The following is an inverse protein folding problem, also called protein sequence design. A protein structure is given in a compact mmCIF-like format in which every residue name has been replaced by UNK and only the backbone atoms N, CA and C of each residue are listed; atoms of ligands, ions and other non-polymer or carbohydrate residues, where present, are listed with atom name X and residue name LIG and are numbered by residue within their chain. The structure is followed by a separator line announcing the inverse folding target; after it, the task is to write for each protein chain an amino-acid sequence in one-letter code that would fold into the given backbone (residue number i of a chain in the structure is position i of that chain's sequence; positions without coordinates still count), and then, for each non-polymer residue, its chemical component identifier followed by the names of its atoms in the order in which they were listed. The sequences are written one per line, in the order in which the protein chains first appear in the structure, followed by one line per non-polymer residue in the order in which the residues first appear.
data_IF_389578872742
#
_entry.id   IF_389578872742
#
_cell.length_a   1.000
_cell.length_b   1.000
_cell.length_c   1.000
_cell.angle_alpha   90.00
_cell.angle_beta   90.00
_cell.angle_gamma   90.00
#
_symmetry.space_group_name_H-M   'P 1'
#
loop_
_entity.id
_entity.type
_entity.pdbx_description
1 polymer ?
#
# COMPACT_ATOMS: atom_id res chain seq x y z
N UNK A 1 -4.87 -44.39 -27.78
CA UNK A 1 -5.19 -43.41 -27.67
C UNK A 1 -5.00 -42.00 -28.68
N UNK A 2 -5.78 -42.29 -29.58
CA UNK A 2 -5.36 -41.80 -30.64
C UNK A 2 -4.72 -39.85 -30.57
N UNK A 3 -3.59 -39.78 -31.27
CA UNK A 3 -2.71 -38.08 -30.86
C UNK A 3 -3.33 -37.07 -31.22
N UNK A 4 -4.48 -36.95 -31.91
CA UNK A 4 -5.50 -36.13 -32.65
C UNK A 4 -6.57 -35.61 -31.49
N UNK A 5 -6.71 -36.34 -30.96
CA UNK A 5 -7.55 -36.22 -28.90
C UNK A 5 -6.93 -35.51 -28.13
N UNK A 6 -5.93 -35.70 -28.27
CA UNK A 6 -4.39 -35.11 -27.35
C UNK A 6 -4.57 -33.47 -27.76
N UNK A 7 -4.49 -32.72 -29.12
CA UNK A 7 -4.43 -31.76 -29.48
C UNK A 7 -5.93 -30.77 -29.35
N UNK A 8 -6.93 -31.61 -28.89
CA UNK A 8 -8.34 -30.59 -28.68
C UNK A 8 -8.10 -31.04 -27.14
N UNK A 9 -7.72 -31.28 -26.38
CA UNK A 9 -7.96 -31.53 -24.90
C UNK A 9 -7.17 -30.48 -24.31
N UNK A 10 -5.95 -29.96 -24.51
CA UNK A 10 -5.39 -28.59 -24.40
C UNK A 10 -5.84 -27.36 -24.65
N UNK A 11 -6.44 -26.88 -25.41
CA UNK A 11 -7.30 -25.35 -25.63
C UNK A 11 -8.33 -26.02 -24.96
N UNK A 12 -9.05 -27.19 -24.93
CA UNK A 12 -10.55 -26.73 -24.41
C UNK A 12 -10.74 -26.57 -22.51
N UNK A 13 -9.24 -27.28 -22.06
CA UNK A 13 -8.91 -27.19 -20.72
C UNK A 13 -8.33 -26.02 -20.25
N UNK A 14 -7.61 -25.42 -21.37
CA UNK A 14 -7.25 -23.29 -21.10
C UNK A 14 -8.28 -22.99 -21.15
N UNK A 15 -9.51 -23.13 -22.09
CA UNK A 15 -10.85 -22.47 -22.01
C UNK A 15 -11.08 -22.67 -20.79
N UNK A 16 -11.62 -23.70 -20.72
CA UNK A 16 -12.36 -24.02 -18.96
C UNK A 16 -11.95 -23.42 -17.91
N UNK A 17 -10.17 -23.45 -17.81
CA UNK A 17 -9.51 -22.59 -16.83
C UNK A 17 -9.76 -21.01 -16.56
N UNK A 18 -9.73 -20.92 -17.75
CA UNK A 18 -10.21 -18.93 -18.30
C UNK A 18 -11.74 -18.72 -17.64
N UNK A 19 -12.15 -19.96 -17.93
CA UNK A 19 -13.91 -19.53 -17.98
C UNK A 19 -14.26 -19.53 -16.10
N UNK A 20 -13.71 -20.48 -15.64
CA UNK A 20 -13.50 -20.54 -13.94
C UNK A 20 -12.61 -19.32 -13.07
N UNK A 21 -11.23 -18.93 -14.50
CA UNK A 21 -11.34 -17.75 -13.24
C UNK A 21 -12.06 -16.24 -13.74
N UNK A 22 -12.83 -16.44 -14.82
CA UNK A 22 -13.41 -15.15 -14.69
C UNK A 22 -14.59 -15.17 -14.17
N UNK A 23 -15.00 -16.16 -13.44
CA UNK A 23 -16.06 -16.58 -12.75
C UNK A 23 -15.90 -16.69 -11.51
N UNK A 24 -15.22 -16.87 -10.73
CA UNK A 24 -14.80 -16.79 -9.66
C UNK A 24 -14.32 -14.97 -9.55
N UNK A 25 -13.23 -14.66 -10.70
CA UNK A 25 -13.16 -12.92 -10.63
C UNK A 25 -14.83 -11.72 -10.69
N UNK A 26 -16.01 -12.84 -11.27
CA UNK A 26 -16.97 -12.26 -10.98
C UNK A 26 -17.88 -12.27 -10.20
N UNK A 27 -17.74 -13.45 -9.20
CA UNK A 27 -18.23 -13.92 -8.01
C UNK A 27 -17.26 -12.69 -6.51
N UNK A 28 -15.94 -12.79 -7.09
CA UNK A 28 -15.54 -11.85 -5.68
C UNK A 28 -15.88 -10.44 -5.92
N UNK A 29 -15.98 -9.72 -7.33
CA UNK A 29 -16.45 -8.53 -7.58
C UNK A 29 -18.61 -8.48 -7.37
N UNK A 30 -18.99 -9.48 -7.33
CA UNK A 30 -20.26 -9.52 -6.84
C UNK A 30 -20.60 -9.15 -5.61
N UNK A 31 -19.73 -10.05 -4.64
CA UNK A 31 -19.77 -9.50 -3.17
C UNK A 31 -18.89 -8.18 -2.96
N UNK A 32 -18.10 -7.61 -3.39
CA UNK A 32 -17.37 -6.02 -3.41
C UNK A 32 -18.20 -5.10 -4.11
N UNK A 33 -19.08 -5.37 -4.75
CA UNK A 33 -20.08 -4.10 -5.12
C UNK A 33 -21.19 -4.25 -4.56
N UNK A 34 -21.47 -4.95 -3.45
CA UNK A 34 -22.28 -3.72 -2.49
C UNK A 34 -21.93 -2.84 -1.51
N UNK A 35 -20.51 -2.35 -0.96
CA UNK A 35 -19.59 -2.02 -0.36
C UNK A 35 -20.33 -0.39 -0.41
N UNK A 36 -20.74 0.30 0.31
CA UNK A 36 -21.16 1.91 0.14
C UNK A 36 -19.71 2.67 0.33
N UNK A 37 -19.55 3.65 -0.22
CA UNK A 37 -18.19 4.47 0.14
C UNK A 37 -18.94 5.19 2.11
N UNK A 38 -17.60 5.04 2.62
CA UNK A 38 -17.72 5.74 3.97
C UNK A 38 -17.91 7.63 3.65
N UNK A 39 -17.36 7.91 2.52
CA UNK A 39 -17.23 9.30 2.06
C UNK A 39 -16.61 9.76 0.64
N UNK A 40 -17.20 10.11 0.16
CA UNK A 40 -16.56 10.73 -1.22
C UNK A 40 -15.80 12.08 -1.24
N UNK A 41 -14.09 12.22 -2.03
CA UNK A 41 -13.81 13.21 -2.01
C UNK A 41 -14.28 14.35 -3.24
N UNK A 42 -15.25 15.32 -2.84
CA UNK A 42 -16.10 15.57 -4.00
C UNK A 42 -15.43 16.99 -4.19
N UNK A 43 -14.29 17.72 -3.74
CA UNK A 43 -13.02 18.83 -4.14
C UNK A 43 -13.18 18.38 -5.89
N UNK A 44 -13.67 19.28 -6.52
CA UNK A 44 -12.81 18.90 -8.35
C UNK A 44 -11.26 19.50 -8.43
N UNK A 45 -11.15 20.04 -7.43
CA UNK A 45 -9.74 19.60 -7.76
C UNK A 45 -8.71 18.82 -6.90
N UNK A 46 -9.23 17.76 -6.15
CA UNK A 46 -8.51 16.69 -5.78
C UNK A 46 -9.25 15.39 -7.47
N UNK A 47 -8.00 15.51 -8.48
CA UNK A 47 -8.24 14.54 -9.53
C UNK A 47 -7.69 13.12 -9.01
N UNK A 48 -6.00 13.58 -8.80
CA UNK A 48 -5.69 12.74 -8.59
C UNK A 48 -4.93 12.43 -7.29
N UNK A 49 -5.83 11.68 -6.16
CA UNK A 49 -5.71 11.32 -4.82
C UNK A 49 -4.35 10.39 -4.85
N UNK A 50 -3.14 10.95 -4.08
CA UNK A 50 -2.31 10.12 -3.94
C UNK A 50 -1.89 10.10 -2.12
N UNK A 51 -1.45 9.51 -1.96
CA UNK A 51 -1.37 9.35 -0.18
C UNK A 51 -2.41 10.21 -0.12
N UNK A 52 -2.60 9.28 1.66
CA UNK A 52 -3.56 9.64 2.52
C UNK A 52 -2.68 9.59 4.08
N UNK A 53 -3.25 10.46 4.85
CA UNK A 53 -2.75 10.72 6.27
C UNK A 53 -3.93 11.05 6.52
N UNK A 54 -4.66 10.09 8.25
CA UNK A 54 -5.80 10.65 8.98
C UNK A 54 -5.07 11.41 10.08
N UNK A 55 -5.55 12.75 10.51
CA UNK A 55 -5.03 13.20 11.75
C UNK A 55 -5.29 12.27 13.06
N UNK A 56 -4.15 12.39 13.78
CA UNK A 56 -4.93 12.12 15.17
C UNK A 56 -4.83 13.41 15.92
N UNK A 57 -4.81 14.78 15.85
CA UNK A 57 -5.11 15.86 16.71
C UNK A 57 -6.04 16.22 16.34
N UNK A 58 -6.89 16.49 15.04
CA UNK A 58 -8.15 16.76 14.54
C UNK A 58 -9.20 15.96 14.34
N UNK A 59 -10.04 15.58 14.94
CA UNK A 59 -11.19 14.96 14.91
C UNK A 59 -12.23 15.08 13.04
N UNK A 60 -12.31 13.98 12.61
CA UNK A 60 -12.75 13.30 11.36
C UNK A 60 -11.61 14.70 10.29
N UNK A 61 -10.87 14.65 10.45
CA UNK A 61 -9.37 15.13 9.24
C UNK A 61 -8.70 14.21 8.57
N UNK A 62 -8.72 14.40 7.30
CA UNK A 62 -7.39 13.55 6.84
C UNK A 62 -6.89 14.58 5.64
N UNK A 63 -5.64 14.46 5.41
CA UNK A 63 -4.94 15.00 4.45
C UNK A 63 -4.39 13.95 3.09
N UNK A 64 -4.47 14.91 1.77
CA UNK A 64 -4.53 14.08 0.61
C UNK A 64 -3.61 14.86 -0.60
N UNK A 65 -2.89 14.47 -1.42
CA UNK A 65 -2.25 15.33 -2.27
C UNK A 65 -2.99 14.96 -3.90
N UNK A 66 -2.35 15.71 -4.50
CA UNK A 66 -2.61 15.37 -6.23
C UNK A 66 -1.04 14.56 -6.51
N UNK A 67 -1.00 13.54 -7.68
CA UNK A 67 -0.12 13.34 -8.26
C UNK A 67 0.68 14.20 -8.63
N UNK A 68 1.23 13.97 -9.95
CA UNK A 68 2.40 14.62 -10.54
C UNK A 68 1.81 15.31 -11.58
N UNK A 69 2.43 17.14 -12.01
CA UNK A 69 1.89 17.80 -12.36
C UNK A 69 1.09 18.69 -11.91
N UNK A 70 0.49 18.48 -10.79
CA UNK A 70 -0.25 18.82 -10.39
C UNK A 70 -0.26 20.39 -9.28
N UNK A 71 -0.36 21.54 -8.52
CA UNK A 71 0.21 22.17 -7.84
C UNK A 71 0.59 21.67 -6.54
N UNK A 72 1.53 22.41 -5.85
CA UNK A 72 1.90 21.90 -4.36
C UNK A 72 0.89 22.57 -3.39
N UNK A 73 -0.17 21.19 -3.37
CA UNK A 73 -0.90 21.55 -2.78
C UNK A 73 -1.58 20.26 -1.70
N UNK A 74 -1.50 20.43 -0.41
CA UNK A 74 -2.17 19.65 0.61
C UNK A 74 -3.20 19.92 0.59
N UNK A 75 -4.57 18.97 0.62
CA UNK A 75 -5.69 19.34 0.91
C UNK A 75 -6.22 18.41 2.25
N UNK A 76 -6.66 19.52 3.27
CA UNK A 76 -7.16 18.89 4.47
C UNK A 76 -8.82 18.64 4.06
N UNK A 77 -9.38 17.40 4.52
CA UNK A 77 -10.87 17.01 3.85
C UNK A 77 -11.07 16.66 5.01
N UNK A 78 -12.84 17.21 5.48
CA UNK A 78 -13.66 16.17 6.41
C UNK A 78 -13.88 15.19 6.25
N UNK A 79 -13.91 14.26 6.63
CA UNK A 79 -14.23 12.76 6.76
C UNK A 79 -15.59 12.80 7.01
N UNK A 80 -16.32 13.49 7.47
CA UNK A 80 -17.86 13.53 7.78
C UNK A 80 -18.61 13.89 6.61
N UNK A 81 -17.57 15.04 5.41
CA UNK A 81 -18.54 15.15 4.79
C UNK A 81 -17.64 14.96 3.40
N UNK A 82 -16.96 14.48 3.18
CA UNK A 82 -16.03 15.03 1.69
C UNK A 82 -15.58 16.38 1.51
N UNK A 83 -15.85 16.96 2.09
CA UNK A 83 -15.19 17.88 1.65
C UNK A 83 -13.77 19.17 2.21
N UNK A 84 -13.44 19.87 1.03
CA UNK A 84 -12.48 20.49 1.56
C UNK A 84 -12.62 21.58 2.93
N UNK A 85 -11.96 20.97 4.08
CA UNK A 85 -12.09 22.06 4.97
C UNK A 85 -10.91 23.07 4.96
N UNK A 86 -10.01 22.93 4.51
CA UNK A 86 -8.56 23.84 3.79
C UNK A 86 -7.58 23.37 3.12
N UNK A 87 -6.65 24.22 2.40
CA UNK A 87 -5.40 24.15 1.55
C UNK A 87 -4.71 24.82 1.98
N UNK A 88 -3.69 23.68 2.10
CA UNK A 88 -2.21 24.33 2.53
C UNK A 88 -1.18 24.22 1.36
N UNK A 89 -0.99 25.33 0.55
CA UNK A 89 0.07 25.59 -0.39
C UNK A 89 1.26 25.11 0.39
N UNK A 90 2.33 24.38 -0.16
CA UNK A 90 3.37 24.26 -0.32
C UNK A 90 4.46 24.75 -0.98
N UNK A 91 5.62 25.94 -0.15
CA UNK A 91 6.28 26.50 -1.11
C UNK A 91 7.30 25.79 -2.07
N UNK A 92 7.17 24.89 -2.78
CA UNK A 92 8.13 23.80 -3.21
C UNK A 92 7.55 23.17 -5.20
N UNK A 93 8.73 22.93 -5.24
CA UNK A 93 8.36 22.30 -7.26
C UNK A 93 8.12 20.87 -6.75
N UNK A 94 7.18 20.82 -6.39
CA UNK A 94 6.69 18.92 -6.77
C UNK A 94 7.09 18.54 -8.00
N UNK A 95 7.42 16.93 -7.92
CA UNK A 95 7.63 16.80 -9.49
C UNK A 95 6.78 15.14 -9.38
N UNK A 96 6.80 14.33 -8.90
CA UNK A 96 6.09 12.73 -8.58
C UNK A 96 5.90 12.74 -7.58
N UNK A 97 4.96 13.27 -6.66
CA UNK A 97 4.51 13.60 -5.37
C UNK A 97 3.15 12.33 -5.02
N UNK A 98 3.82 11.02 -4.30
CA UNK A 98 3.20 9.96 -4.60
C UNK A 98 2.67 9.69 -3.29
N UNK A 99 3.15 10.00 -2.24
CA UNK A 99 3.44 9.84 -1.07
C UNK A 99 2.91 10.36 0.34
N UNK A 100 2.09 10.18 1.47
CA UNK A 100 1.92 11.06 2.32
C UNK A 100 2.35 9.84 3.85
N UNK A 101 2.99 10.45 4.99
CA UNK A 101 2.86 10.13 5.74
C UNK A 101 3.06 11.11 7.31
N UNK A 102 2.02 10.75 8.24
CA UNK A 102 1.82 12.08 8.99
C UNK A 102 2.23 11.16 10.99
N UNK A 103 3.27 11.53 11.18
CA UNK A 103 3.74 11.18 12.75
C UNK A 103 4.48 12.29 13.93
N UNK A 104 3.67 12.58 14.48
CA UNK A 104 3.96 13.39 16.36
C UNK A 104 3.73 15.12 15.32
N UNK A 105 2.80 15.59 14.39
CA UNK A 105 2.34 16.73 14.20
C UNK A 105 3.23 16.84 13.09
N UNK A 106 4.01 16.01 12.66
CA UNK A 106 4.54 16.46 11.05
C UNK A 106 4.25 15.94 9.90
N UNK A 107 3.49 16.54 9.16
CA UNK A 107 3.22 15.89 7.60
C UNK A 107 4.22 15.74 6.94
N UNK A 108 5.06 14.16 6.47
CA UNK A 108 5.57 14.02 5.57
C UNK A 108 5.08 13.78 4.28
N UNK A 109 5.62 14.71 3.48
CA UNK A 109 5.72 14.05 1.76
C UNK A 109 6.40 13.82 0.97
N UNK A 110 6.24 12.78 0.36
CA UNK A 110 7.38 11.56 -0.47
C UNK A 110 7.13 12.29 -2.43
N UNK A 111 8.00 13.41 -2.41
CA UNK A 111 8.30 13.25 -4.08
C UNK A 111 9.49 12.26 -4.72
N UNK A 112 8.81 11.00 -4.64
CA UNK A 112 9.57 9.75 -4.67
C UNK A 112 9.41 8.81 -5.81
N UNK A 113 8.34 9.69 -6.09
CA UNK A 113 7.57 8.65 -7.89
C UNK A 113 9.09 8.57 -9.16
N UNK A 114 8.88 7.71 -9.57
CA UNK A 114 9.97 7.60 -10.84
C UNK A 114 9.27 6.19 -11.34
N UNK A 115 8.82 6.54 -12.17
CA UNK A 115 8.15 5.39 -13.52
C UNK A 115 8.82 5.17 -14.41
N UNK A 116 9.79 5.74 -14.51
CA UNK A 116 10.86 5.41 -15.84
C UNK A 116 12.41 5.25 -15.19
N UNK A 117 12.18 5.42 -13.81
CA UNK A 117 13.58 4.83 -12.54
C UNK A 117 14.48 5.43 -13.43
N UNK A 118 14.62 6.95 -13.47
CA UNK A 118 15.42 7.64 -14.10
C UNK A 118 16.08 8.90 -13.00
N UNK A 119 15.20 9.13 -11.76
CA UNK A 119 15.58 10.51 -11.12
C UNK A 119 16.24 10.53 -10.46
N UNK A 120 17.39 11.52 -10.03
CA UNK A 120 18.53 11.36 -9.29
C UNK A 120 18.47 13.08 -8.23
N UNK A 121 16.74 13.38 -8.34
CA UNK A 121 15.80 14.23 -7.50
C UNK A 121 14.93 14.13 -6.39
N UNK A 122 14.66 12.61 -6.11
CA UNK A 122 13.83 12.09 -5.18
C UNK A 122 14.09 13.34 -3.53
N UNK A 123 12.94 13.42 -3.07
CA UNK A 123 12.68 14.54 -2.00
C UNK A 123 11.57 14.03 -0.49
N UNK A 124 12.20 14.46 -0.24
CA UNK A 124 11.23 14.27 1.12
C UNK A 124 10.62 15.54 1.37
N UNK A 125 9.75 16.37 1.76
CA UNK A 125 9.25 17.35 1.98
C UNK A 125 8.36 17.63 3.75
N UNK A 126 9.10 18.05 4.38
CA UNK A 126 7.97 18.06 5.78
C UNK A 126 7.33 19.48 6.63
N UNK A 127 6.38 18.89 6.98
CA UNK A 127 5.52 20.48 7.60
C UNK A 127 5.26 20.17 8.42
N UNK A 128 4.87 21.16 9.56
CA UNK A 128 3.94 20.99 10.61
C UNK A 128 2.42 20.39 10.05
N UNK A 129 1.91 19.50 11.50
CA UNK A 129 0.05 19.10 10.29
C UNK A 129 -0.55 20.39 10.40
N UNK A 130 -1.13 19.95 8.81
CA UNK A 130 -2.16 21.44 8.87
C UNK A 130 -3.36 21.35 9.34
N UNK A 131 -3.90 22.27 9.90
CA UNK A 131 -5.33 22.53 10.14
C UNK A 131 -6.46 22.32 8.90
N UNK A 132 -7.76 22.69 10.06
CA UNK A 132 -8.50 22.94 8.85
C UNK A 132 -8.69 24.44 8.17
N UNK A 133 -7.51 25.29 8.23
CA UNK A 133 -7.10 26.84 7.96
C UNK A 133 -6.31 26.36 6.08
N UNK A 134 -6.93 27.66 5.27
CA UNK A 134 -5.94 27.71 4.09
C UNK A 134 -4.58 28.36 4.49
N UNK A 135 -3.48 27.87 4.31
CA UNK A 135 -2.39 28.60 4.69
C UNK A 135 -1.10 28.13 2.79
N UNK A 136 -0.10 29.21 3.88
CA UNK A 136 1.13 28.65 2.25
C UNK A 136 2.42 28.43 3.72
N UNK A 137 3.12 27.12 3.60
CA UNK A 137 3.84 27.35 4.29
C UNK A 137 5.17 27.50 3.51
N UNK A 138 6.52 27.14 3.97
CA UNK A 138 7.82 27.06 3.89
C UNK A 138 8.01 25.56 4.34
N UNK A 139 8.36 24.53 3.30
CA UNK A 139 8.55 23.24 4.20
C UNK A 139 10.01 22.96 4.28
N UNK A 140 10.68 22.12 5.18
CA UNK A 140 11.56 21.57 5.44
C UNK A 140 12.32 20.54 4.04
N UNK A 141 13.39 20.84 3.41
CA UNK A 141 13.08 19.87 2.03
C UNK A 141 14.39 18.93 2.12
N UNK A 142 14.25 17.63 2.24
CA UNK A 142 15.12 16.52 2.47
C UNK A 142 15.19 15.95 0.87
N UNK A 143 16.57 16.23 0.56
CA UNK A 143 17.17 15.26 -1.34
C UNK A 143 17.26 13.66 -0.51
N UNK A 144 16.95 12.71 -0.99
CA UNK A 144 17.12 11.16 -0.84
C UNK A 144 17.14 10.70 -1.89
N UNK A 145 17.90 8.93 -1.34
CA UNK A 145 18.39 8.49 -2.63
C UNK A 145 18.08 7.21 -2.13
N UNK A 146 18.14 6.37 -3.09
CA UNK A 146 17.48 4.63 -2.66
C UNK A 146 19.12 3.89 -3.21
N UNK A 147 19.34 2.95 -1.95
CA UNK A 147 19.97 2.00 -2.18
C UNK A 147 19.84 1.21 -3.30
N UNK A 148 20.82 1.09 -4.32
CA UNK A 148 20.29 -0.07 -5.39
C UNK A 148 20.16 0.43 -6.22
N UNK A 149 19.89 2.05 -6.21
CA UNK A 149 19.92 3.03 -7.42
C UNK A 149 18.17 3.53 -7.55
N UNK A 150 17.60 4.25 -8.40
CA UNK A 150 16.50 4.86 -8.70
C UNK A 150 15.77 3.67 -9.57
N UNK A 151 14.22 4.10 -8.05
CA UNK A 151 12.88 3.01 -8.27
C UNK A 151 12.08 3.27 -8.15
N UNK A 152 10.65 3.10 -8.88
CA UNK A 152 9.98 3.90 -8.66
C UNK A 152 8.87 3.65 -7.12
N UNK A 153 8.91 4.64 -6.44
CA UNK A 153 8.00 4.48 -4.61
C UNK A 153 7.35 5.38 -4.86
N UNK A 154 5.86 5.05 -4.23
CA UNK A 154 4.79 5.02 -4.37
C UNK A 154 4.02 5.05 -2.63
N UNK A 155 5.19 4.81 -1.58
CA UNK A 155 4.82 4.67 -0.23
C UNK A 155 5.60 4.78 0.67
N UNK A 156 4.92 5.89 1.02
CA UNK A 156 5.97 6.58 2.62
C UNK A 156 5.31 6.22 3.88
N UNK A 157 6.00 5.81 5.03
CA UNK A 157 5.90 5.14 6.57
C UNK A 157 6.69 5.89 7.31
N UNK A 158 5.72 6.21 8.52
CA UNK A 158 6.50 6.67 9.30
C UNK A 158 5.70 5.61 10.90
N UNK A 159 6.62 4.99 11.39
CA UNK A 159 6.24 4.07 12.56
C UNK A 159 5.55 5.10 13.35
N UNK A 160 4.81 5.18 14.35
CA UNK A 160 4.38 5.51 15.59
C UNK A 160 5.56 5.12 16.90
N UNK A 161 5.86 6.34 17.12
CA UNK A 161 7.18 6.12 18.16
C UNK A 161 8.55 5.64 18.21
N UNK A 162 8.80 5.71 16.55
CA UNK A 162 10.06 5.87 15.84
C UNK A 162 10.49 6.35 15.03
N UNK A 163 11.93 7.33 14.98
CA UNK A 163 12.44 7.94 14.34
C UNK A 163 12.56 7.52 12.77
N UNK A 164 12.32 6.50 12.22
CA UNK A 164 12.29 6.40 11.35
C UNK A 164 11.59 6.50 9.77
N UNK A 165 11.93 6.42 9.17
CA UNK A 165 11.00 6.65 7.64
C UNK A 165 11.35 5.94 6.92
N UNK A 166 10.07 5.43 6.23
CA UNK A 166 10.24 3.95 5.33
C UNK A 166 9.61 4.38 4.03
N UNK A 167 10.16 3.44 3.10
CA UNK A 167 9.50 3.20 1.21
C UNK A 167 9.45 1.66 1.12
N UNK A 168 8.85 1.62 0.57
CA UNK A 168 8.32 0.25 -0.69
C UNK A 168 8.38 0.53 -2.24
N UNK A 169 9.03 -0.07 -2.78
CA UNK A 169 9.37 -0.14 -3.68
C UNK A 169 8.29 -0.43 -4.90
N UNK A 170 7.68 0.29 -5.62
CA UNK A 170 6.15 0.03 -6.64
C UNK A 170 7.09 -1.02 -7.90
N UNK A 171 7.30 -2.22 -7.57
CA UNK A 171 7.66 -3.61 -8.57
C UNK A 171 6.47 -4.59 -8.25
N UNK A 172 6.56 -5.42 -9.96
CA UNK A 172 6.16 -6.47 -10.23
C UNK A 172 6.39 -7.60 -9.58
N UNK A 173 7.62 -7.56 -9.44
CA UNK A 173 8.18 -8.66 -8.32
C UNK A 173 9.68 -8.47 -7.58
N UNK A 174 9.70 -9.03 -5.97
CA UNK A 174 11.05 -8.43 -5.44
C UNK A 174 10.62 -7.18 -5.15
N UNK A 175 9.49 -6.63 -4.73
CA UNK A 175 9.46 -4.93 -3.91
C UNK A 175 9.77 -5.12 -2.76
N UNK A 176 10.64 -4.10 -2.59
CA UNK A 176 11.34 -4.36 -1.14
C UNK A 176 11.21 -2.99 -0.70
N UNK A 177 11.15 -3.02 0.84
CA UNK A 177 11.50 -2.24 1.98
C UNK A 177 12.80 -1.36 2.07
N UNK A 178 12.47 -0.37 1.84
CA UNK A 178 13.83 0.68 2.16
C UNK A 178 13.86 1.65 3.88
N UNK A 179 14.38 1.88 4.34
CA UNK A 179 14.64 2.42 5.64
C UNK A 179 15.56 3.74 6.12
N UNK A 180 15.47 4.93 6.85
CA UNK A 180 16.20 5.94 6.96
C UNK A 180 15.76 6.44 7.90
N UNK A 181 16.87 6.82 8.89
CA UNK A 181 16.42 7.46 10.21
C UNK A 181 16.56 9.35 10.09
N UNK A 182 15.34 9.59 10.83
CA UNK A 182 15.46 11.42 10.53
C UNK A 182 16.19 11.93 11.56
N UNK A 183 17.04 11.36 12.11
CA UNK A 183 18.24 11.68 12.71
C UNK A 183 19.22 12.22 11.72
N UNK A 184 19.75 11.19 10.77
CA UNK A 184 20.24 10.81 9.45
C UNK A 184 19.92 11.82 8.32
N UNK A 185 18.92 12.90 8.31
CA UNK A 185 18.25 13.35 7.50
C UNK A 185 19.57 15.35 7.00
N UNK A 186 20.42 15.36 5.96
CA UNK A 186 20.90 16.20 5.69
C UNK A 186 20.08 17.35 4.88
N UNK A 187 19.62 18.26 5.36
CA UNK A 187 19.31 19.77 4.55
C UNK A 187 20.17 20.24 3.35
N UNK A 188 21.44 19.70 3.28
CA UNK A 188 22.47 20.19 2.66
C UNK A 188 22.78 19.61 1.66
N UNK A 189 23.06 18.03 1.64
CA UNK A 189 22.97 16.87 0.94
C UNK A 189 22.31 16.41 1.00
N UNK A 190 22.10 14.77 0.40
CA UNK A 190 21.61 13.75 0.36
C UNK A 190 21.25 12.29 0.97
N UNK A 191 20.40 12.21 1.51
CA UNK A 191 20.91 11.04 2.69
C UNK A 191 20.05 9.69 1.92
N UNK A 192 20.45 8.13 1.84
CA UNK A 192 20.13 7.18 1.21
C UNK A 192 19.32 6.42 2.27
N UNK A 193 18.38 5.78 1.54
CA UNK A 193 17.07 5.09 2.07
C UNK A 193 17.90 3.86 1.50
N UNK A 194 18.15 3.11 3.25
CA UNK A 194 19.03 1.64 3.02
C UNK A 194 17.54 0.15 2.68
N UNK A 195 18.20 -0.79 2.31
CA UNK A 195 17.90 -1.83 2.22
C UNK A 195 17.18 -2.39 3.38
N UNK A 196 15.81 -2.72 3.75
CA UNK A 196 15.52 -3.30 5.27
C UNK A 196 15.26 -5.08 4.72
N UNK A 197 14.43 -5.01 4.02
CA UNK A 197 14.07 -6.26 3.30
C UNK A 197 13.46 -6.32 2.09
N UNK A 198 13.23 -7.70 1.53
CA UNK A 198 12.64 -7.60 0.39
C UNK A 198 11.85 -8.76 0.24
N UNK A 199 10.67 -8.97 -1.03
CA UNK A 199 9.99 -9.91 -1.21
C UNK A 199 8.27 -9.08 -0.32
N UNK A 200 8.47 -7.77 -0.44
CA UNK A 200 7.19 -7.08 -0.06
C UNK A 200 6.28 -7.26 -1.42
N UNK A 201 4.61 -7.22 -1.25
CA UNK A 201 3.42 -7.20 -1.62
C UNK A 201 3.70 -6.60 -3.31
N UNK A 202 3.72 -7.07 -4.19
CA UNK A 202 3.62 -6.53 -5.78
C UNK A 202 3.06 -5.27 -6.03
N UNK A 203 3.62 -4.20 -6.55
CA UNK A 203 3.11 -3.01 -6.78
C UNK A 203 2.07 -2.40 -5.89
N UNK A 204 2.69 -2.02 -4.87
CA UNK A 204 1.87 -1.59 -3.52
C UNK A 204 2.23 0.23 -3.76
N UNK A 205 1.21 0.79 -3.68
CA UNK A 205 1.03 1.77 -4.11
C UNK A 205 0.69 2.94 -3.40
N UNK A 206 0.23 2.09 -2.25
CA UNK A 206 0.84 3.25 -0.76
C UNK A 206 0.55 2.78 0.79
N UNK A 207 0.62 2.92 1.33
CA UNK A 207 0.71 2.40 2.83
C UNK A 207 0.46 3.17 4.14
N UNK A 208 0.28 2.58 5.17
CA UNK A 208 0.28 3.36 6.71
C UNK A 208 0.34 2.40 7.70
N UNK A 209 1.30 3.03 9.06
CA UNK A 209 0.79 2.22 10.05
C UNK A 209 -0.55 2.01 11.09
N UNK A 210 -0.74 1.43 11.69
CA UNK A 210 -1.95 1.68 12.82
C UNK A 210 -1.14 2.37 14.09
N UNK A 211 -2.20 3.12 14.46
CA UNK A 211 -1.97 4.12 15.34
C UNK A 211 -0.87 3.59 16.83
N UNK A 212 -1.23 2.10 16.90
CA UNK A 212 -0.58 1.31 17.98
C UNK A 212 0.46 0.79 17.34
N UNK A 213 1.30 1.22 16.21
CA UNK A 213 2.17 0.35 15.77
C UNK A 213 2.41 -0.97 15.48
N UNK A 214 1.03 -1.64 15.64
CA UNK A 214 1.54 -3.44 15.71
C UNK A 214 0.68 -3.40 14.41
N UNK A 215 0.73 -2.71 13.38
CA UNK A 215 0.16 -3.61 11.96
C UNK A 215 0.74 -2.39 11.00
N UNK A 216 0.87 -3.03 9.90
CA UNK A 216 0.81 -1.91 8.32
C UNK A 216 -0.08 -1.98 7.72
N UNK A 217 -0.82 -1.45 7.06
CA UNK A 217 -1.70 -1.75 6.09
C UNK A 217 -0.99 -1.37 4.46
N UNK A 218 -0.91 -2.42 3.58
CA UNK A 218 -0.08 -1.93 2.33
C UNK A 218 -1.60 -1.64 0.91
N UNK A 219 -1.69 -1.06 0.26
CA UNK A 219 -2.80 -1.27 -0.44
C UNK A 219 -1.56 -1.53 -2.08
N UNK A 220 -2.20 -2.12 -3.14
CA UNK A 220 -2.25 -2.31 -4.43
C UNK A 220 -3.11 -2.31 -5.51
N UNK A 221 -3.14 -2.14 -6.65
CA UNK A 221 -4.00 -2.43 -7.34
C UNK A 221 -5.28 -3.30 -7.23
N UNK A 222 -5.78 -4.64 -6.59
CA UNK A 222 -6.60 -4.83 -6.62
C UNK A 222 -6.63 -5.87 -5.25
N UNK A 223 -5.55 -5.20 -4.14
CA UNK A 223 -5.62 -6.14 -2.75
C UNK A 223 -5.01 -4.82 -1.70
N UNK A 224 -5.62 -5.13 -0.34
CA UNK A 224 -5.05 -4.80 0.94
C UNK A 224 -4.42 -6.25 1.42
N UNK A 225 -3.28 -5.08 1.94
CA UNK A 225 -2.50 -6.17 2.20
C UNK A 225 -2.55 -6.00 4.41
N UNK A 226 -2.12 -6.93 4.86
CA UNK A 226 -1.74 -6.63 6.58
C UNK A 226 -0.53 -7.23 6.51
N UNK A 227 0.05 -6.38 6.98
CA UNK A 227 1.30 -6.86 7.22
C UNK A 227 2.32 -6.97 9.01
N UNK A 228 3.29 -7.62 9.30
CA UNK A 228 3.29 -7.55 11.20
C UNK A 228 4.71 -6.17 10.83
N UNK A 229 4.93 -5.43 11.76
CA UNK A 229 5.93 -4.77 11.37
C UNK A 229 7.26 -5.19 11.94
N UNK A 230 7.45 -6.31 13.11
CA UNK A 230 8.36 -6.99 13.52
C UNK A 230 8.72 -7.57 12.47
N UNK A 231 8.85 -8.56 11.61
CA UNK A 231 9.36 -9.08 10.26
C UNK A 231 8.92 -8.91 8.70
N UNK A 232 7.97 -8.10 8.72
CA UNK A 232 7.46 -7.78 7.19
C UNK A 232 6.23 -8.59 6.98
N UNK A 233 6.19 -10.12 7.88
CA UNK A 233 5.27 -10.97 7.52
C UNK A 233 3.84 -10.83 6.78
N UNK A 234 3.52 -11.00 5.65
CA UNK A 234 1.98 -11.28 5.50
C UNK A 234 0.82 -11.47 6.71
N UNK A 235 0.59 -10.85 7.10
CA UNK A 235 -0.63 -11.39 8.48
C UNK A 235 -1.90 -11.83 7.82
N UNK A 236 -2.61 -10.94 6.80
CA UNK A 236 -3.58 -11.54 5.96
C UNK A 236 -3.79 -10.41 4.77
N UNK A 237 -4.80 -11.05 3.48
CA UNK A 237 -4.61 -9.84 2.48
C UNK A 237 -6.29 -9.93 2.37
N UNK A 238 -7.10 -9.31 1.45
CA UNK A 238 -8.03 -8.77 0.90
C UNK A 238 -8.29 -8.38 -0.29
N UNK A 239 -9.18 -8.50 -0.91
CA UNK A 239 -9.75 -7.86 -1.94
C UNK A 239 -10.04 -6.60 -1.52
N UNK A 240 -9.89 -5.09 -2.62
CA UNK A 240 -10.35 -3.88 -2.47
C UNK A 240 -11.83 -4.03 -3.08
N UNK A 241 -12.58 -2.99 -2.59
CA UNK A 241 -14.29 -2.47 -3.47
C UNK A 241 -13.45 -2.51 -5.15
N UNK A 242 -14.19 -2.29 -6.01
CA UNK A 242 -14.09 -2.03 -7.19
C UNK A 242 -13.57 -0.01 -7.27
N UNK A 243 -11.60 0.03 -7.21
CA UNK A 243 -11.52 1.34 -7.63
C UNK A 243 -10.57 0.97 -9.13
N UNK A 244 -11.07 2.62 -9.45
CA UNK A 244 -10.29 2.87 -10.61
C UNK A 244 -8.76 2.69 -10.98
N UNK A 245 -8.12 3.09 -9.74
CA UNK A 245 -6.61 2.81 -9.47
C UNK A 245 -6.63 3.39 -7.88
N UNK A 246 -6.14 2.09 -7.07
CA UNK A 246 -5.95 2.26 -5.44
C UNK A 246 -4.87 3.05 -4.86
N UNK A 247 -4.95 3.95 -5.18
CA UNK A 247 -3.42 4.58 -4.06
C UNK A 247 -3.45 5.66 -3.11
N UNK A 248 -4.46 5.21 -2.33
CA UNK A 248 -4.75 5.56 -0.97
C UNK A 248 -4.78 4.47 0.23
N UNK A 249 -4.27 4.69 1.43
CA UNK A 249 -4.67 4.08 2.26
C UNK A 249 -3.93 4.67 3.94
N UNK A 250 -5.11 4.46 4.64
CA UNK A 250 -4.86 5.54 6.45
C UNK A 250 -5.54 4.82 7.21
N UNK A 251 -4.81 4.03 8.00
CA UNK A 251 -5.60 4.18 9.38
C UNK A 251 -6.81 5.06 9.92
N UNK A 252 -7.78 4.51 10.24
CA UNK A 252 -9.16 4.66 11.20
C UNK A 252 -8.86 4.46 12.65
N UNK A 253 -8.84 3.38 12.90
CA UNK A 253 -8.79 2.55 14.01
C UNK A 253 -6.92 1.57 13.96
N UNK A 254 -6.77 1.15 15.02
CA UNK A 254 -5.86 0.12 15.00
C UNK A 254 -5.89 -0.91 13.98
N UNK A 255 -7.55 -1.34 13.99
CA UNK A 255 -7.92 -2.43 12.61
C UNK A 255 -9.07 -2.11 11.69
N UNK A 256 -9.09 -1.11 11.35
CA UNK A 256 -9.88 -0.39 9.65
C UNK A 256 -8.97 0.63 9.45
N UNK A 257 -9.00 0.37 7.92
CA UNK A 257 -8.89 1.11 6.97
C UNK A 257 -9.29 1.81 6.57
N UNK A 258 -8.98 3.42 6.02
CA UNK A 258 -9.59 4.21 4.47
C UNK A 258 -9.18 3.82 3.49
N UNK A 259 -9.65 3.33 2.60
CA UNK A 259 -9.06 2.97 1.09
C UNK A 259 -9.64 4.14 -0.09
N UNK A 260 -8.57 4.61 -1.00
CA UNK A 260 -9.46 5.50 -1.92
C UNK A 260 -8.80 5.43 -3.23
N UNK A 261 -8.91 5.99 -3.90
CA UNK A 261 -8.59 6.00 -5.83
C UNK A 261 -8.49 7.18 -5.76
N UNK A 262 -7.64 7.28 -7.45
CA UNK A 262 -7.15 8.56 -8.25
C UNK A 262 -8.60 8.49 -8.47
N UNK A 263 -9.34 9.76 -9.33
CA UNK A 263 -9.92 9.87 -10.03
C UNK A 263 -10.84 11.22 -9.91
N UNK A 264 -11.50 11.99 -10.60
CA UNK A 264 -12.46 12.87 -9.67
C UNK A 264 -13.45 12.72 -8.84
N UNK A 265 -14.46 12.91 -7.58
CA UNK A 265 -15.19 12.46 -6.95
C UNK A 265 -14.59 11.20 -5.84
N UNK A 266 -13.28 10.71 -5.85
CA UNK A 266 -12.76 9.57 -5.16
C UNK A 266 -13.69 9.04 -4.41
N UNK A 267 -14.14 8.05 -4.54
CA UNK A 267 -14.48 7.60 -2.94
C UNK A 267 -13.72 6.70 -2.19
N UNK A 268 -13.58 7.42 -0.63
CA UNK A 268 -13.18 6.63 0.57
C UNK A 268 -13.92 5.24 1.03
N UNK A 269 -13.39 4.16 0.76
CA UNK A 269 -14.44 3.04 1.12
C UNK A 269 -13.57 2.97 2.69
N UNK A 270 -14.31 2.47 3.55
CA UNK A 270 -14.13 1.90 5.09
C UNK A 270 -13.72 0.58 5.00
N UNK A 271 -12.17 -0.31 5.08
CA UNK A 271 -12.46 -1.63 5.24
C UNK A 271 -11.44 -2.36 6.83
N UNK A 272 -12.26 -3.73 7.20
CA UNK A 272 -11.35 -3.89 8.28
C UNK A 272 -10.41 -4.65 7.99
N UNK A 273 -9.02 -4.28 8.74
CA UNK A 273 -7.59 -4.86 8.39
C UNK A 273 -8.06 -6.33 8.14
N UNK A 274 -7.61 -7.06 6.88
CA UNK A 274 -7.37 -8.72 6.82
C UNK A 274 -7.16 -9.53 7.68
N UNK A 275 -7.15 -10.12 8.40
CA UNK A 275 -6.52 -10.92 9.40
C UNK A 275 -6.75 -12.58 8.72
N UNK A 276 -5.64 -13.36 8.85
CA UNK A 276 -6.20 -14.47 7.96
C UNK A 276 -6.17 -15.45 9.71
N UNK A 277 -7.51 -16.53 9.42
CA UNK A 277 -7.62 -17.17 10.51
C UNK A 277 -6.40 -18.25 11.33
N UNK A 278 -5.28 -17.95 10.72
CA UNK A 278 -4.09 -18.62 11.59
C UNK A 278 -3.51 -17.86 11.96
N UNK A 279 -3.31 -16.33 11.81
CA UNK A 279 -3.02 -15.22 12.50
C UNK A 279 -4.07 -14.86 13.66
N UNK A 280 -5.29 -15.02 13.69
CA UNK A 280 -6.25 -15.07 14.54
C UNK A 280 -6.42 -15.96 15.81
N UNK A 281 -6.02 -17.13 15.64
CA UNK A 281 -5.39 -17.83 16.75
C UNK A 281 -4.24 -17.84 17.58
N UNK A 282 -3.56 -17.08 16.85
CA UNK A 282 -1.98 -16.52 17.79
C UNK A 282 -2.32 -15.17 18.48
N UNK A 283 -3.15 -14.14 18.03
CA UNK A 283 -3.47 -13.08 18.67
C UNK A 283 -4.55 -13.59 19.94
N UNK A 284 -5.20 -14.52 20.02
CA UNK A 284 -6.04 -15.21 20.96
C UNK A 284 -5.78 -15.59 22.06
N UNK A 285 -4.11 -16.60 21.37
CA UNK A 285 -3.32 -17.62 22.18
C UNK A 285 -2.49 -16.20 23.38
N UNK A 286 -2.33 -15.11 22.98
CA UNK A 286 -0.96 -14.59 23.57
C UNK A 286 -2.29 -13.76 24.76
N UNK A 287 -3.36 -13.24 24.33
CA UNK A 287 -4.31 -12.49 25.13
C UNK A 287 -5.01 -13.54 26.51
N UNK A 288 -4.70 -14.79 26.50
CA UNK A 288 -4.90 -15.55 27.45
C UNK A 288 -4.05 -16.03 28.34
N UNK A 289 -2.41 -15.93 28.13
CA UNK A 289 -1.57 -16.32 28.77
C UNK A 289 -1.14 -15.75 29.68
N UNK A 290 -1.53 -15.32 31.24
CA UNK A 290 -1.14 -15.12 32.46
C UNK A 290 -0.01 -16.34 32.75
N UNK A 291 1.16 -15.67 32.71
CA UNK A 291 2.44 -16.27 33.44
C UNK A 291 2.07 -17.19 34.86
N UNK A 292 2.33 -18.02 34.89
CA UNK A 292 2.45 -19.23 35.96
C UNK A 292 3.94 -19.49 36.28
N UNK A 293 4.03 -19.38 37.48
CA UNK A 293 5.74 -19.73 37.98
C UNK A 293 6.00 -21.50 37.53
N UNK A 294 7.62 -21.06 36.66
CA UNK A 294 8.12 -21.93 36.34
C UNK A 294 8.83 -22.91 37.76
N UNK A 295 8.55 -24.28 37.79
CA UNK A 295 9.22 -24.92 38.53
C UNK A 295 10.38 -25.54 37.39
N UNK A 296 11.92 -25.42 38.36
CA UNK A 296 13.34 -25.96 37.27
C UNK A 296 13.02 -26.70 36.90
N UNK A 297 13.68 -27.29 35.88
CA UNK A 297 13.97 -28.35 34.62
C UNK A 297 15.63 -29.14 34.79
N UNK A 298 15.68 -30.59 34.93
CA UNK A 298 16.74 -31.57 34.47
C UNK A 298 16.76 -31.19 33.32
N UNK A 299 17.45 -31.97 32.36
CA UNK A 299 18.05 -31.86 31.17
C UNK A 299 17.98 -33.32 30.26
N UNK A 300 17.01 -33.31 29.74
CA UNK A 300 17.06 -34.73 28.49
C UNK A 300 16.70 -34.55 27.04
N UNK A 301 17.91 -35.50 26.59
CA UNK A 301 18.05 -36.06 25.34
C UNK A 301 17.99 -35.78 23.96
N UNK A 302 17.93 -35.38 23.01
CA UNK A 302 18.26 -35.00 21.42
C UNK A 302 17.77 -36.37 21.03
N UNK A 303 16.55 -35.75 19.72
CA UNK A 303 15.76 -36.92 19.01
C UNK A 303 15.86 -35.74 17.41
N UNK A 304 16.49 -36.55 16.30
CA UNK A 304 16.36 -36.36 15.22
C UNK A 304 15.32 -35.61 14.07
N UNK A 305 16.12 -34.82 13.33
CA UNK A 305 15.12 -34.43 12.35
C UNK A 305 14.56 -34.72 11.83
N UNK A 306 13.08 -34.22 11.44
CA UNK A 306 12.12 -34.32 10.34
C UNK A 306 11.98 -32.84 9.69
N UNK A 307 12.38 -33.12 8.44
CA UNK A 307 12.69 -32.34 7.01
C UNK A 307 10.82 -32.16 6.42
N UNK A 308 9.95 -31.10 6.85
CA UNK A 308 8.50 -30.91 6.65
C UNK A 308 9.08 -30.35 5.29
N UNK A 309 8.56 -30.85 4.47
CA UNK A 309 8.14 -30.51 2.98
C UNK A 309 7.06 -29.04 2.85
N UNK A 310 7.49 -28.29 2.46
CA UNK A 310 7.32 -27.19 1.81
C UNK A 310 5.73 -27.24 1.13
N UNK A 311 4.93 -27.62 1.57
CA UNK A 311 3.36 -27.70 1.03
C UNK A 311 2.73 -26.10 0.20
N UNK A 312 3.26 -26.13 -0.63
CA UNK A 312 2.58 -24.86 -1.05
C UNK A 312 0.92 -24.91 -1.48
N UNK A 313 0.00 -23.93 -0.82
CA UNK A 313 -1.11 -24.05 -0.41
C UNK A 313 -1.93 -23.33 -2.19
N UNK A 314 -2.05 -23.97 -2.46
CA UNK A 314 -3.01 -24.11 -4.04
C UNK A 314 -3.14 -22.74 -4.21
N UNK A 315 -4.22 -22.28 -3.06
CA UNK A 315 -5.04 -21.04 -3.03
C UNK A 315 -4.27 -19.74 -2.94
N UNK A 316 -2.97 -19.80 -3.01
CA UNK A 316 -1.76 -19.06 -2.53
C UNK A 316 -1.42 -18.71 -4.27
N UNK A 317 -1.09 -19.74 -4.61
CA UNK A 317 -0.99 -19.89 -6.29
C UNK A 317 -2.01 -19.13 -7.09
N UNK A 318 -3.23 -19.74 -6.79
CA UNK A 318 -4.58 -19.13 -7.44
C UNK A 318 -4.67 -17.72 -7.49
N UNK A 319 -4.20 -16.67 -6.20
CA UNK A 319 -4.41 -15.17 -6.19
C UNK A 319 -3.34 -14.76 -6.94
N UNK A 320 -2.16 -15.30 -6.78
CA UNK A 320 -0.91 -14.67 -7.72
C UNK A 320 -0.85 -15.03 -9.17
N UNK A 321 -1.58 -16.28 -9.82
CA UNK A 321 -2.51 -16.40 -10.80
C UNK A 321 -3.28 -15.25 -11.32
N UNK A 322 -3.79 -14.58 -10.64
CA UNK A 322 -5.30 -13.98 -11.33
C UNK A 322 -4.47 -12.62 -11.28
N UNK A 323 -3.53 -12.09 -10.54
CA UNK A 323 -2.87 -10.12 -10.56
C UNK A 323 -1.93 -10.23 -11.74
N UNK A 324 -1.08 -11.75 -12.30
CA UNK A 324 -0.48 -11.47 -13.50
C UNK A 324 -1.17 -11.89 -14.85
N UNK A 325 -2.68 -12.43 -15.02
CA UNK A 325 -3.61 -12.86 -15.90
C UNK A 325 -4.19 -10.94 -15.95
N UNK A 326 -4.38 -10.07 -15.28
CA UNK A 326 -5.16 -9.33 -15.23
C UNK A 326 -4.05 -8.42 -15.71
N UNK A 327 -2.76 -8.27 -15.20
CA UNK A 327 -1.76 -7.32 -16.14
C UNK A 327 -1.44 -7.76 -17.45
N UNK A 328 -1.33 -8.76 -18.11
CA UNK A 328 -1.54 -9.22 -19.15
C UNK A 328 -2.52 -8.88 -20.14
N UNK A 329 -3.55 -9.04 -19.73
CA UNK A 329 -4.95 -8.89 -20.59
C UNK A 329 -4.64 -7.08 -20.69
N UNK A 330 -4.52 -6.24 -19.60
CA UNK A 330 -4.46 -4.59 -19.45
C UNK A 330 -2.99 -4.28 -20.34
N UNK A 331 -2.04 -5.03 -20.55
CA UNK A 331 -1.15 -5.19 -21.78
C UNK A 331 -1.43 -5.43 -22.97
N UNK A 332 -2.36 -6.38 -23.21
CA UNK A 332 -2.85 -6.64 -24.37
C UNK A 332 -3.97 -5.84 -25.27
N UNK A 333 -4.37 -4.85 -24.16
CA UNK A 333 -5.69 -3.75 -24.42
C UNK A 333 -5.07 -2.80 -24.95
N UNK A 334 -3.73 -2.42 -24.06
CA UNK A 334 -2.24 -1.04 -24.47
C UNK A 334 -2.43 -1.14 -25.86
N UNK A 335 -1.54 -2.22 -25.82
CA UNK A 335 -0.58 -2.65 -27.15
C UNK A 335 -2.16 -2.27 -28.39
N UNK A 336 -3.10 -3.03 -28.40
CA UNK A 336 -4.28 -2.73 -29.42
C UNK A 336 -4.58 -1.80 -29.50
N UNK A 337 -5.00 -0.88 -28.50
CA UNK A 337 -4.83 0.32 -28.81
C UNK A 337 -4.20 1.63 -29.81
N UNK A 338 -2.82 1.59 -28.97
CA UNK A 338 -1.57 1.87 -29.66
C UNK A 338 -1.66 1.50 -31.27
N UNK A 339 -1.76 0.70 -31.78
CA UNK A 339 -1.76 0.05 -33.30
C UNK A 339 -2.78 0.51 -33.61
N UNK A 340 -4.00 0.94 -33.29
CA UNK A 340 -5.75 1.37 -34.02
C UNK A 340 -5.17 2.98 -34.21
N UNK A 341 -4.43 3.79 -33.33
CA UNK A 341 -4.40 5.12 -33.68
C UNK A 341 -3.06 5.51 -34.69
N UNK A 342 -2.61 4.79 -35.31
CA UNK A 342 -0.93 4.58 -36.39
C UNK A 342 -1.91 4.11 -37.75
N UNK A 343 -2.97 4.03 -38.21
CA UNK A 343 -3.79 3.68 -39.01
C UNK A 343 -4.24 4.58 -40.01
#
# INVERSE_FOLDING_TARGET
VNPRHRRLLIPGLLIALIVVVVVASLADRAGAASAEPEVVLSDPRITESSGLAVSAEHDDLAYTVNDSGNAAEVFAVDLSTGEVAGVTTVRADFRDVEALALRDGTLWIGDVGDNRRERDDLALFAIDEPGRATATVEPRRFAVSLEGGPADVETLLAPPGSDLLQVVTKTVADATLLTLAEGDLDPAGSTEFEVTTSGMPPLVTDGAYSPDGSRVALVSYGALWSMDPADWSPVGSGSLPPLEQSETVAFVSDDAVLVGSEGEASPLYRLDLPVSEVAADRVATVATSTPKPTPSAEPAARSSEQSEGFAIDLRTLVVGGIGLAAVLALAVVFVARRGRSRA
#
